data_IF_467066332626
#
_entry.id   IF_467066332626
#
_cell.length_a   1.000
_cell.length_b   1.000
_cell.length_c   1.000
_cell.angle_alpha   90.00
_cell.angle_beta   90.00
_cell.angle_gamma   90.00
#
_symmetry.space_group_name_H-M   'P 1'
#
loop_
_entity.id
_entity.type
_entity.pdbx_description
1 polymer ?
#
# COMPACT_ATOMS: atom_id res chain seq x y z
N UNK A 1 25.10 5.77 -33.23
CA UNK A 1 25.45 5.68 -31.63
C UNK A 1 24.48 5.83 -31.00
N UNK A 2 23.92 4.51 -30.42
CA UNK A 2 23.35 4.68 -29.44
C UNK A 2 23.18 5.04 -27.88
N UNK A 3 22.82 6.22 -27.48
CA UNK A 3 22.67 6.60 -26.22
C UNK A 3 22.14 4.95 -25.29
N UNK A 4 23.31 4.56 -24.87
CA UNK A 4 23.22 3.81 -23.75
C UNK A 4 22.33 4.76 -22.29
N UNK A 5 21.02 4.61 -22.24
CA UNK A 5 20.29 4.98 -20.91
C UNK A 5 21.09 4.95 -19.96
N UNK A 6 21.60 5.75 -19.09
CA UNK A 6 22.29 5.48 -18.08
C UNK A 6 21.16 4.79 -16.92
N UNK A 7 21.46 3.59 -16.44
CA UNK A 7 20.87 2.65 -15.33
C UNK A 7 20.04 3.54 -14.37
N UNK A 8 19.23 4.25 -13.69
CA UNK A 8 18.91 4.95 -12.64
C UNK A 8 19.88 3.97 -11.63
N UNK A 9 21.00 4.86 -10.48
CA UNK A 9 21.16 4.27 -9.37
C UNK A 9 20.52 3.31 -8.30
N UNK A 10 20.08 2.51 -7.73
CA UNK A 10 19.80 1.55 -7.46
C UNK A 10 19.08 2.48 -5.46
N UNK A 11 18.25 2.72 -5.89
CA UNK A 11 17.64 3.40 -4.29
C UNK A 11 16.32 2.60 -3.20
N UNK A 12 16.68 2.38 -2.02
CA UNK A 12 15.48 1.50 -1.12
C UNK A 12 14.93 2.70 -0.62
N UNK A 13 13.81 2.03 -0.71
CA UNK A 13 12.39 3.26 0.06
C UNK A 13 12.00 2.22 1.46
N UNK A 14 11.50 2.79 2.49
CA UNK A 14 10.79 2.59 3.30
C UNK A 14 9.74 1.22 2.71
N UNK A 15 8.70 1.26 2.19
CA UNK A 15 8.24 0.68 1.37
C UNK A 15 8.58 -0.75 0.52
N UNK A 16 9.77 -0.22 0.53
CA UNK A 16 10.80 -1.87 -0.67
C UNK A 16 11.60 -2.39 0.75
N UNK A 17 12.24 -1.56 1.25
CA UNK A 17 12.54 -1.84 2.73
C UNK A 17 11.69 -2.98 3.25
N UNK A 18 10.37 -2.61 3.99
CA UNK A 18 9.22 -2.76 4.65
C UNK A 18 8.88 -4.65 4.03
N UNK A 19 8.89 -4.54 2.61
CA UNK A 19 8.82 -6.06 1.73
C UNK A 19 9.73 -6.66 2.09
N UNK A 20 11.11 -6.38 1.89
CA UNK A 20 11.86 -7.55 1.81
C UNK A 20 12.65 -7.75 3.02
N UNK A 21 12.21 -7.43 4.43
CA UNK A 21 11.93 -7.67 5.91
C UNK A 21 10.79 -8.87 5.73
N UNK A 22 9.89 -8.63 5.30
CA UNK A 22 8.82 -9.60 5.39
C UNK A 22 8.80 -10.94 4.47
N UNK A 23 9.86 -10.65 3.63
CA UNK A 23 10.19 -12.04 2.25
C UNK A 23 10.78 -11.22 1.43
N UNK A 24 12.51 -11.44 1.34
CA UNK A 24 13.39 -11.13 0.15
C UNK A 24 12.89 -11.48 -1.19
N UNK A 25 12.27 -12.70 -1.18
CA UNK A 25 11.63 -13.07 -2.39
C UNK A 25 10.28 -12.37 -2.68
N UNK A 26 9.83 -12.02 -2.04
CA UNK A 26 8.50 -10.99 -2.27
C UNK A 26 8.58 -9.85 -2.30
N UNK A 27 9.73 -8.80 -1.97
CA UNK A 27 10.51 -7.87 -2.34
C UNK A 27 11.13 -8.12 -4.23
N UNK A 28 11.91 -8.92 -4.29
CA UNK A 28 12.43 -9.58 -5.94
C UNK A 28 11.77 -9.51 -6.76
N UNK A 29 10.28 -10.20 -6.19
CA UNK A 29 8.98 -10.33 -6.95
C UNK A 29 8.53 -8.89 -7.43
N UNK A 30 8.05 -8.28 -6.60
CA UNK A 30 7.72 -6.82 -6.83
C UNK A 30 8.58 -6.03 -8.09
N UNK A 31 9.96 -6.55 -8.24
CA UNK A 31 11.10 -5.68 -9.11
C UNK A 31 10.50 -6.42 -10.77
N UNK A 32 10.11 -7.78 -11.08
CA UNK A 32 9.96 -8.41 -12.19
C UNK A 32 9.06 -7.67 -12.85
N UNK A 33 8.75 -6.68 -12.90
CA UNK A 33 7.42 -5.89 -13.64
C UNK A 33 6.02 -6.77 -13.67
N UNK A 34 5.86 -7.78 -12.68
CA UNK A 34 4.60 -8.43 -12.49
C UNK A 34 3.23 -7.52 -12.65
N UNK A 35 2.18 -7.46 -12.85
CA UNK A 35 0.85 -7.19 -12.73
C UNK A 35 0.84 -6.59 -11.26
N UNK A 36 0.49 -5.72 -11.25
CA UNK A 36 0.41 -4.78 -9.82
C UNK A 36 -1.12 -5.31 -8.84
N UNK A 37 -1.62 -5.22 -7.80
CA UNK A 37 -2.87 -5.50 -7.07
C UNK A 37 -3.06 -3.65 -7.09
N UNK A 38 -4.37 -3.49 -7.52
CA UNK A 38 -5.02 -2.21 -6.66
C UNK A 38 -6.36 -2.58 -5.69
N UNK A 39 -6.20 -1.78 -4.42
CA UNK A 39 -7.22 -2.10 -3.62
C UNK A 39 -7.64 -0.80 -3.03
N UNK A 40 -9.63 -0.62 -3.05
CA UNK A 40 -9.86 0.09 -2.21
C UNK A 40 -9.35 0.84 -1.41
N UNK A 41 -8.68 0.09 -0.24
CA UNK A 41 -8.59 0.66 0.71
C UNK A 41 -7.12 1.47 0.73
N UNK A 42 -6.20 1.15 -0.31
CA UNK A 42 -4.88 1.85 -0.92
C UNK A 42 -5.44 3.09 -1.60
N UNK A 43 -5.96 3.25 -2.56
CA UNK A 43 -6.97 3.81 -3.42
C UNK A 43 -7.56 5.31 -2.21
N UNK A 44 -8.63 4.42 -1.61
CA UNK A 44 -8.77 5.88 -0.37
C UNK A 44 -8.09 6.12 0.37
N UNK A 45 -6.75 5.60 0.44
CA UNK A 45 -5.36 6.51 1.22
C UNK A 45 -5.35 7.05 0.64
N UNK A 46 -4.60 7.05 -0.70
CA UNK A 46 -3.72 7.88 -1.43
C UNK A 46 -4.55 9.23 -1.74
N UNK A 47 -5.91 9.41 -1.82
CA UNK A 47 -7.06 10.36 -2.29
C UNK A 47 -7.46 11.29 -1.00
N UNK A 48 -6.69 10.46 -0.09
CA UNK A 48 -7.38 11.12 1.31
C UNK A 48 -6.14 11.99 1.56
N UNK A 49 -4.79 11.33 1.15
CA UNK A 49 -3.49 11.62 1.39
C UNK A 49 -3.34 13.30 0.81
N UNK A 50 -3.94 13.06 -0.76
CA UNK A 50 -3.35 14.22 -2.19
C UNK A 50 -4.05 15.22 -1.51
N UNK A 51 -5.40 15.00 -0.76
CA UNK A 51 -6.14 15.80 -0.82
C UNK A 51 -5.96 16.69 0.89
N UNK A 52 -5.41 16.20 1.48
CA UNK A 52 -4.58 16.81 2.85
C UNK A 52 -3.21 17.82 2.31
N UNK A 53 -2.64 17.22 1.24
CA UNK A 53 -1.47 17.91 0.64
C UNK A 53 -1.63 19.06 0.03
N UNK A 54 -3.19 19.14 -0.55
CA UNK A 54 -3.49 20.29 -1.45
C UNK A 54 -3.92 21.22 -0.71
N UNK A 55 -4.79 20.58 0.38
CA UNK A 55 -5.06 21.72 1.62
C UNK A 55 -4.42 22.19 2.02
N UNK A 56 -2.96 21.82 2.28
CA UNK A 56 -2.04 22.97 3.23
C UNK A 56 -1.26 23.49 2.25
N UNK A 57 -1.36 23.52 0.70
CA UNK A 57 -0.93 24.01 -0.20
C UNK A 57 -1.89 25.08 -0.73
N UNK A 58 -2.85 25.63 -0.39
CA UNK A 58 -3.95 26.40 -1.00
C UNK A 58 -3.20 27.87 -1.51
N UNK A 59 -3.81 28.63 -2.31
CA UNK A 59 -3.37 30.14 -3.02
C UNK A 59 -4.73 30.67 -1.89
N UNK A 60 -4.21 31.48 -0.94
CA UNK A 60 -5.35 32.35 -0.05
C UNK A 60 -5.10 33.69 -0.12
N UNK A 61 -4.45 34.14 -1.14
CA UNK A 61 -3.66 35.32 -0.80
C UNK A 61 -4.62 36.30 -1.68
N UNK A 62 -5.68 36.00 -2.06
CA UNK A 62 -6.94 36.81 -2.39
C UNK A 62 -7.94 36.87 -1.58
N UNK A 63 -8.23 36.19 -0.56
CA UNK A 63 -9.19 35.73 0.21
C UNK A 63 -9.04 36.39 1.94
N UNK A 64 -10.43 37.38 2.17
CA UNK A 64 -9.87 37.67 3.58
C UNK A 64 -9.48 37.07 4.98
N UNK A 65 -8.74 37.43 5.32
CA UNK A 65 -8.63 36.79 6.59
C UNK A 65 -9.45 36.49 7.63
N UNK A 66 -10.53 36.81 7.43
CA UNK A 66 -11.49 36.69 8.57
C UNK A 66 -12.94 35.86 8.13
N UNK A 67 -12.97 35.62 6.68
CA UNK A 67 -14.02 34.87 6.34
C UNK A 67 -13.92 33.46 6.94
N UNK A 68 -14.41 33.32 6.83
CA UNK A 68 -14.93 31.93 7.68
C UNK A 68 -16.43 30.97 6.70
N UNK A 69 -16.82 29.99 6.82
CA UNK A 69 -17.49 28.79 6.18
C UNK A 69 -16.80 28.12 4.60
N UNK A 70 -15.65 28.81 5.09
CA UNK A 70 -15.29 28.28 3.30
C UNK A 70 -14.69 27.05 3.29
N UNK A 71 -14.11 26.88 4.59
CA UNK A 71 -12.85 25.44 4.84
C UNK A 71 -14.39 24.17 4.14
N UNK A 72 -15.47 23.74 4.45
CA UNK A 72 -16.30 22.97 3.94
C UNK A 72 -16.10 22.64 2.07
N UNK A 73 -16.60 23.15 2.01
CA UNK A 73 -16.55 23.46 0.32
C UNK A 73 -15.18 23.40 -0.02
N UNK A 74 -14.02 24.15 -0.09
CA UNK A 74 -12.95 23.59 -0.12
C UNK A 74 -12.78 22.37 -0.30
N UNK A 75 -12.82 21.76 0.86
CA UNK A 75 -12.41 19.95 1.25
C UNK A 75 -13.18 19.18 0.47
N UNK A 76 -14.42 19.62 0.23
CA UNK A 76 -15.44 18.28 -0.60
C UNK A 76 -14.96 19.14 -1.81
N UNK A 77 -14.57 19.63 -2.08
CA UNK A 77 -13.82 20.18 -3.80
C UNK A 77 -12.53 19.19 -3.98
N UNK A 78 -11.57 19.68 -3.37
CA UNK A 78 -10.42 18.89 -3.62
C UNK A 78 -10.44 17.53 -3.25
N UNK A 79 -11.21 16.94 -2.28
CA UNK A 79 -11.59 15.60 -2.16
C UNK A 79 -12.11 14.96 -3.22
N UNK A 80 -13.19 15.58 -3.98
CA UNK A 80 -13.98 14.92 -4.98
C UNK A 80 -12.84 14.40 -6.11
N UNK A 81 -12.20 15.84 -6.51
CA UNK A 81 -11.43 15.59 -7.76
C UNK A 81 -9.79 14.42 -7.54
N UNK A 82 -9.54 14.06 -6.39
CA UNK A 82 -8.65 13.48 -6.13
C UNK A 82 -9.28 12.22 -6.04
N UNK A 83 -10.60 11.59 -5.42
CA UNK A 83 -11.21 10.60 -5.51
C UNK A 83 -11.37 10.13 -7.03
N UNK A 84 -12.00 11.13 -7.34
CA UNK A 84 -12.27 10.91 -8.83
C UNK A 84 -11.07 10.98 -9.86
N UNK A 85 -9.64 11.30 -9.95
CA UNK A 85 -8.37 11.27 -10.26
C UNK A 85 -7.73 9.33 -10.00
N UNK A 86 -8.03 9.13 -8.45
CA UNK A 86 -7.86 7.95 -8.58
C UNK A 86 -8.81 6.86 -8.58
N UNK A 87 -10.06 7.12 -8.99
CA UNK A 87 -11.01 6.21 -9.43
C UNK A 87 -10.93 6.00 -11.04
N UNK A 88 -10.36 6.75 -11.46
CA UNK A 88 -10.10 6.34 -13.17
C UNK A 88 -8.22 5.72 -12.67
N UNK A 89 -7.24 5.74 -12.14
CA UNK A 89 -6.31 5.50 -11.88
C UNK A 89 -6.46 3.69 -11.65
N UNK A 90 -7.67 3.68 -10.56
CA UNK A 90 -7.77 2.62 -10.28
C UNK A 90 -8.48 1.60 -11.03
N UNK A 91 -9.67 1.79 -11.73
CA UNK A 91 -9.77 1.62 -12.98
C UNK A 91 -8.94 0.92 -14.28
N UNK A 92 -8.22 1.86 -14.60
CA UNK A 92 -7.64 1.49 -15.44
C UNK A 92 -6.09 0.30 -15.52
N UNK A 93 -6.16 -0.03 -13.98
CA UNK A 93 -5.28 -0.40 -13.24
C UNK A 93 -5.13 -2.14 -13.34
N UNK A 94 -4.71 -3.27 -14.33
CA UNK A 94 -5.15 -4.04 -14.83
C UNK A 94 -6.03 -5.22 -13.42
N UNK A 95 -5.16 -5.13 -12.53
CA UNK A 95 -5.82 -5.97 -11.49
C UNK A 95 -6.42 -5.27 -10.14
N UNK A 96 -7.81 -5.50 -9.95
CA UNK A 96 -7.88 -4.85 -9.40
C UNK A 96 -9.43 -5.31 -8.76
N UNK A 97 -10.29 -4.92 -7.94
CA UNK A 97 -11.34 -5.28 -7.79
C UNK A 97 -12.59 -4.19 -7.84
N UNK A 98 -13.67 -4.22 -7.34
CA UNK A 98 -14.76 -3.43 -7.57
C UNK A 98 -14.29 -2.34 -7.15
N UNK A 99 -14.82 -0.92 -8.04
CA UNK A 99 -14.94 0.55 -7.04
C UNK A 99 -15.84 0.83 -6.42
N UNK A 100 -15.61 1.44 -5.14
CA UNK A 100 -16.69 0.95 -4.13
C UNK A 100 -17.37 2.32 -3.67
N UNK A 101 -18.28 3.33 -4.26
CA UNK A 101 -18.66 4.71 -4.44
C UNK A 101 -19.12 4.48 -2.84
N UNK A 102 -19.27 3.59 -1.85
CA UNK A 102 -19.90 4.32 -0.79
C UNK A 102 -18.61 4.57 0.00
N UNK A 103 -17.62 4.06 -0.34
CA UNK A 103 -16.28 4.71 0.68
C UNK A 103 -15.86 5.96 0.64
N UNK A 104 -16.93 6.76 -0.43
CA UNK A 104 -16.81 8.46 -0.57
C UNK A 104 -16.95 8.68 1.32
N UNK A 105 -17.67 8.23 1.83
CA UNK A 105 -18.41 8.66 3.38
C UNK A 105 -17.18 8.51 4.06
N UNK A 106 -16.55 7.17 3.73
CA UNK A 106 -14.73 7.39 5.10
C UNK A 106 -13.88 7.77 4.51
N UNK A 107 -13.87 8.44 3.31
CA UNK A 107 -12.95 9.32 3.00
C UNK A 107 -12.80 10.64 3.33
N UNK A 108 -13.91 11.30 3.49
CA UNK A 108 -14.78 12.35 4.28
C UNK A 108 -14.46 11.96 5.36
N UNK A 109 -14.88 11.30 6.03
CA UNK A 109 -14.57 11.42 7.27
C UNK A 109 -12.97 11.74 7.58
N UNK A 110 -11.84 10.67 7.04
CA UNK A 110 -10.84 10.68 7.08
C UNK A 110 -10.31 12.08 6.88
N UNK A 111 -10.85 12.89 5.77
CA UNK A 111 -10.01 14.55 5.55
C UNK A 111 -10.62 14.97 6.65
N UNK A 112 -11.44 14.65 7.09
CA UNK A 112 -12.01 15.79 8.26
C UNK A 112 -10.64 15.57 9.73
N UNK A 113 -10.59 13.90 9.53
CA UNK A 113 -9.44 13.63 10.77
C UNK A 113 -8.24 14.43 10.69
N UNK A 114 -7.76 14.25 8.94
CA UNK A 114 -6.56 14.78 8.99
C UNK A 114 -6.34 16.40 9.25
N UNK A 115 -7.70 17.68 8.83
CA UNK A 115 -7.68 18.52 9.09
C UNK A 115 -7.68 18.59 10.86
N UNK A 116 -8.14 18.01 11.61
CA UNK A 116 -8.16 17.97 12.92
C UNK A 116 -6.98 18.02 13.44
N UNK A 117 -6.28 16.88 12.62
CA UNK A 117 -4.69 16.68 13.10
C UNK A 117 -3.70 17.78 12.84
N UNK A 118 -4.22 18.56 11.75
CA UNK A 118 -2.99 19.90 11.39
C UNK A 118 -3.69 21.17 12.48
N UNK A 119 -5.10 21.25 12.77
CA UNK A 119 -5.79 22.23 13.80
C UNK A 119 -4.65 21.59 15.12
N UNK A 120 -4.67 20.55 15.54
CA UNK A 120 -4.81 20.38 16.62
C UNK A 120 -2.75 20.50 16.89
N UNK A 121 -2.10 20.54 15.76
CA UNK A 121 -0.50 20.90 16.02
C UNK A 121 -0.28 22.34 15.37
N UNK A 122 -1.50 23.17 15.07
CA UNK A 122 -1.47 24.46 15.32
C UNK A 122 -2.06 25.37 16.34
N UNK A 123 -2.32 24.42 17.61
CA UNK A 123 -2.82 24.53 18.84
C UNK A 123 -4.12 24.50 19.35
N UNK A 124 -4.91 24.54 18.05
CA UNK A 124 -6.32 24.94 18.21
C UNK A 124 -7.44 23.69 17.98
N UNK A 125 -6.93 22.86 18.40
CA UNK A 125 -7.65 21.37 18.35
C UNK A 125 -9.43 21.10 18.63
N UNK A 126 -10.28 20.34 17.42
CA UNK A 126 -11.89 20.21 18.04
C UNK A 126 -12.36 21.75 17.60
N UNK A 127 -11.69 22.35 16.85
CA UNK A 127 -12.21 23.68 15.97
C UNK A 127 -13.48 23.26 14.74
N UNK A 128 -14.70 23.70 14.69
CA UNK A 128 -15.55 23.22 13.50
C UNK A 128 -15.28 23.36 12.08
N UNK A 129 -15.48 22.67 11.37
CA UNK A 129 -14.60 23.10 10.13
C UNK A 129 -14.92 24.56 9.06
N UNK A 130 -16.46 24.97 9.58
CA UNK A 130 -17.28 26.07 9.36
C UNK A 130 -16.65 27.10 10.22
N UNK A 131 -16.29 27.06 10.77
CA UNK A 131 -15.34 27.88 12.29
C UNK A 131 -14.07 28.47 11.76
N UNK A 132 -12.91 27.88 10.55
CA UNK A 132 -12.20 28.15 10.27
C UNK A 132 -11.63 29.17 9.13
N UNK A 133 -10.97 30.29 10.24
CA UNK A 133 -10.82 31.34 9.68
C UNK A 133 -9.74 31.24 8.55
N UNK A 134 -9.68 31.97 7.33
CA UNK A 134 -8.69 32.36 6.52
C UNK A 134 -7.06 32.49 7.22
N UNK A 135 -7.20 33.15 8.32
CA UNK A 135 -5.81 33.91 9.01
C UNK A 135 -5.64 32.56 9.87
N UNK A 136 -6.54 31.38 10.25
CA UNK A 136 -6.08 30.29 11.45
C UNK A 136 -5.32 29.59 10.28
N UNK A 137 -5.94 29.44 8.89
CA UNK A 137 -5.27 28.34 7.77
C UNK A 137 -4.32 28.64 7.57
N UNK A 138 -4.31 29.77 6.92
CA UNK A 138 -2.67 30.32 6.60
C UNK A 138 -1.54 30.19 8.03
N UNK A 139 -2.41 30.35 9.09
CA UNK A 139 -1.14 29.81 10.10
C UNK A 139 -0.56 28.58 10.07
N UNK A 140 -1.93 27.80 9.84
CA UNK A 140 -1.78 26.48 9.61
C UNK A 140 -0.69 25.93 8.59
N UNK A 141 -0.66 26.10 7.80
CA UNK A 141 0.12 26.47 6.68
C UNK A 141 1.44 26.87 6.61
N UNK A 142 1.69 27.84 7.81
CA UNK A 142 3.03 28.63 7.67
C UNK A 142 3.96 27.41 8.62
N UNK A 143 3.07 26.60 9.33
CA UNK A 143 3.63 25.61 10.31
C UNK A 143 4.22 24.66 9.04
N UNK A 144 4.06 24.47 7.99
CA UNK A 144 4.07 23.90 6.89
C UNK A 144 5.41 23.96 6.17
N UNK A 145 6.39 22.69 6.70
CA UNK A 145 7.96 23.13 6.14
C UNK A 145 7.78 22.89 4.44
N UNK A 146 7.26 21.27 4.36
CA UNK A 146 7.06 20.81 2.77
C UNK A 146 5.89 19.59 3.18
N UNK A 147 5.25 19.48 1.90
CA UNK A 147 4.49 18.45 1.73
C UNK A 147 4.95 17.86 0.58
N UNK A 148 4.44 16.51 0.51
CA UNK A 148 4.39 15.59 -0.37
C UNK A 148 6.62 15.68 -0.52
N UNK A 149 6.66 15.81 -0.12
CA UNK A 149 8.63 15.83 0.07
C UNK A 149 9.68 14.81 -0.16
N UNK A 150 10.17 14.73 -1.18
CA UNK A 150 11.45 13.59 -1.68
C UNK A 150 12.29 13.75 -0.81
N UNK A 151 12.58 12.65 0.04
CA UNK A 151 13.72 12.52 0.42
C UNK A 151 15.11 11.57 0.30
N UNK A 152 16.16 11.83 -0.22
CA UNK A 152 17.00 11.32 -0.48
C UNK A 152 18.38 11.63 0.65
N UNK A 153 19.25 9.73 0.86
CA UNK A 153 20.88 10.50 1.05
C UNK A 153 21.50 11.01 0.32
N UNK A 154 22.70 11.44 0.85
CA UNK A 154 23.66 12.49 0.40
C UNK A 154 24.48 11.30 -1.24
N UNK A 155 24.38 10.45 -0.69
CA UNK A 155 24.52 9.29 -1.62
C UNK A 155 23.45 8.96 -2.27
N UNK A 156 22.45 8.64 -2.59
CA UNK A 156 21.42 8.55 -3.26
C UNK A 156 20.85 7.05 -3.29
N UNK A 157 21.18 6.31 -1.68
CA UNK A 157 21.27 4.61 -2.06
C UNK A 157 20.25 4.94 -0.66
N UNK A 158 19.48 6.00 -0.04
CA UNK A 158 17.96 5.50 0.98
C UNK A 158 17.16 6.70 0.14
N UNK A 159 16.05 6.45 0.52
CA UNK A 159 14.99 7.48 -0.28
C UNK A 159 13.45 7.44 0.17
N UNK A 160 12.94 8.31 0.26
CA UNK A 160 11.78 8.44 1.06
C UNK A 160 10.15 9.45 0.33
N UNK A 161 9.47 9.28 0.36
CA UNK A 161 7.98 10.34 0.48
C UNK A 161 7.65 10.87 1.40
N UNK A 162 8.25 12.01 2.22
CA UNK A 162 7.25 12.49 3.44
C UNK A 162 5.49 12.95 2.68
N UNK A 163 5.31 12.50 3.45
CA UNK A 163 3.45 13.28 3.38
C UNK A 163 3.36 14.60 4.05
N UNK A 164 3.90 14.90 5.26
CA UNK A 164 3.81 16.20 6.01
C UNK A 164 5.69 16.41 6.42
N UNK A 165 6.46 17.41 6.59
CA UNK A 165 7.23 17.86 7.62
C UNK A 165 6.80 19.59 7.82
N UNK A 166 6.85 19.31 9.34
CA UNK A 166 6.09 20.82 9.99
C UNK A 166 7.34 21.38 10.82
N UNK A 167 7.13 22.35 11.28
CA UNK A 167 7.43 23.07 12.42
C UNK A 167 6.84 22.69 13.82
N UNK A 168 7.91 21.79 14.68
CA UNK A 168 7.34 21.70 15.68
C UNK A 168 6.95 22.48 16.60
N UNK A 169 5.72 23.51 17.18
CA UNK A 169 5.81 24.61 18.12
C UNK A 169 5.42 24.03 19.48
N UNK A 170 6.33 24.77 20.56
CA UNK A 170 5.61 24.42 22.01
C UNK A 170 3.94 25.23 22.23
N UNK A 171 3.74 24.95 23.53
CA UNK A 171 2.81 25.84 23.97
C UNK A 171 2.73 27.30 23.92
N UNK A 172 3.80 27.98 23.99
CA UNK A 172 3.93 29.75 23.79
C UNK A 172 4.09 30.18 22.41
N UNK A 173 4.06 28.90 21.15
CA UNK A 173 3.78 29.54 19.80
C UNK A 173 5.46 29.70 19.13
N UNK A 174 6.74 29.06 19.72
CA UNK A 174 8.04 29.25 19.66
C UNK A 174 8.22 27.66 18.74
N UNK A 175 9.07 27.66 17.91
CA UNK A 175 9.20 26.71 17.04
C UNK A 175 10.59 26.29 17.81
N UNK A 176 10.64 25.17 18.20
CA UNK A 176 11.22 24.57 19.25
C UNK A 176 12.09 22.96 18.34
N UNK A 177 11.00 22.70 17.23
CA UNK A 177 11.68 21.44 16.66
C UNK A 177 10.84 21.14 14.88
N UNK A 178 11.59 20.02 14.62
CA UNK A 178 10.21 19.23 13.30
C UNK A 178 10.00 18.38 13.55
N UNK A 179 8.95 17.89 13.04
CA UNK A 179 8.22 17.01 13.21
C UNK A 179 7.79 16.24 11.56
N UNK A 180 8.19 15.22 11.54
CA UNK A 180 7.75 14.41 10.59
C UNK A 180 6.69 13.43 10.77
N UNK A 181 5.40 13.80 9.66
CA UNK A 181 4.17 13.12 9.89
C UNK A 181 3.76 12.14 8.78
N UNK A 182 3.81 11.54 8.87
CA UNK A 182 2.99 10.24 8.08
C UNK A 182 1.59 9.97 8.00
N UNK A 183 0.25 10.43 7.46
CA UNK A 183 -0.16 10.01 7.24
C UNK A 183 -1.03 8.53 7.25
N UNK A 184 -1.83 8.24 8.25
CA UNK A 184 -2.41 6.72 8.39
C UNK A 184 -3.87 6.97 8.11
N UNK A 185 -4.32 6.09 7.16
CA UNK A 185 -5.89 5.73 7.01
C UNK A 185 -6.00 4.32 7.56
N UNK A 186 -5.25 4.00 8.05
CA UNK A 186 -5.76 2.49 8.44
C UNK A 186 -6.19 2.22 10.00
N UNK A 187 -6.15 1.12 10.32
CA UNK A 187 -6.58 1.03 12.02
C UNK A 187 -5.36 2.05 12.96
N UNK A 188 -5.96 2.23 13.51
CA UNK A 188 -4.61 2.82 14.77
C UNK A 188 -4.13 1.91 15.19
N UNK A 189 -2.57 1.82 15.71
CA UNK A 189 -1.73 0.72 17.16
C UNK A 189 -2.73 1.18 18.21
N UNK A 190 -2.58 -0.33 18.70
CA UNK A 190 -2.64 -0.60 20.38
C UNK A 190 -1.61 -1.53 21.21
N UNK A 191 -0.81 -1.27 21.49
CA UNK A 191 -0.68 0.25 22.15
C UNK A 191 0.47 1.45 21.16
N UNK A 192 1.34 0.03 20.75
CA UNK A 192 2.63 0.75 20.06
C UNK A 192 2.77 0.41 18.51
N UNK A 193 2.97 1.51 18.31
CA UNK A 193 3.78 1.51 16.08
C UNK A 193 3.87 0.06 15.92
N UNK A 194 3.21 -0.50 15.35
CA UNK A 194 3.48 -1.71 14.31
C UNK A 194 4.90 -1.11 13.91
N UNK A 195 5.95 -2.64 13.64
CA UNK A 195 7.31 -2.45 13.39
C UNK A 195 7.49 -2.15 12.20
N UNK A 196 6.81 -2.15 11.28
CA UNK A 196 6.97 -1.98 9.88
C UNK A 196 6.75 -0.06 9.69
N UNK A 197 5.48 0.96 10.20
CA UNK A 197 5.51 2.22 10.22
C UNK A 197 6.81 2.74 11.18
N UNK A 198 6.87 2.07 12.38
CA UNK A 198 8.19 2.78 13.08
C UNK A 198 9.23 2.94 12.35
N UNK A 199 9.77 1.82 11.75
CA UNK A 199 10.55 2.31 10.85
C UNK A 199 11.00 3.05 9.63
N UNK A 200 9.67 2.91 8.92
CA UNK A 200 9.23 4.07 7.70
C UNK A 200 9.48 5.34 8.91
N UNK A 201 9.03 5.57 9.76
CA UNK A 201 9.12 6.99 10.36
C UNK A 201 10.69 7.07 10.75
N UNK A 202 11.11 6.30 11.37
CA UNK A 202 12.47 6.40 11.81
C UNK A 202 13.43 6.49 10.85
N UNK A 203 13.10 6.08 9.43
CA UNK A 203 13.90 6.10 8.45
C UNK A 203 14.13 7.75 7.94
N UNK A 204 12.93 7.94 8.03
CA UNK A 204 12.64 9.65 7.50
C UNK A 204 13.31 10.61 8.29
N UNK A 205 12.92 10.42 9.77
CA UNK A 205 14.07 11.57 10.39
C UNK A 205 15.67 10.79 10.13
N UNK A 206 15.59 10.29 10.20
CA UNK A 206 16.78 9.76 9.84
C UNK A 206 17.96 10.61 8.56
N UNK A 207 17.03 10.21 7.57
CA UNK A 207 17.83 10.50 6.43
C UNK A 207 17.66 11.96 6.68
N UNK A 208 16.42 12.75 7.06
CA UNK A 208 16.60 14.19 7.40
C UNK A 208 18.08 14.61 8.59
N UNK A 209 18.11 14.10 9.39
CA UNK A 209 19.38 14.47 10.26
C UNK A 209 20.67 14.21 9.64
N UNK A 210 20.36 13.30 8.91
CA UNK A 210 22.41 12.89 8.15
C UNK A 210 22.76 13.80 6.88
N UNK A 211 21.20 14.77 6.28
CA UNK A 211 21.51 15.35 5.77
C UNK A 211 21.66 16.88 5.63
N UNK A 212 20.75 17.04 7.75
CA UNK A 212 21.14 18.52 7.87
C UNK A 212 22.38 18.26 8.76
N UNK A 213 23.72 19.40 9.14
CA UNK A 213 24.36 19.23 9.73
C UNK A 213 24.37 19.66 11.35
N UNK A 214 23.35 20.56 11.38
CA UNK A 214 22.63 21.34 13.08
C UNK A 214 21.19 20.97 12.63
N UNK A 215 20.82 20.23 12.30
CA UNK A 215 19.04 20.28 12.40
C UNK A 215 18.29 20.50 13.65
N UNK A 216 17.31 20.92 14.22
CA UNK A 216 16.42 21.58 15.46
C UNK A 216 15.96 19.88 15.63
N UNK A 217 15.88 19.84 16.82
CA UNK A 217 15.20 18.71 17.12
C UNK A 217 13.67 17.88 16.09
N UNK A 218 14.32 16.90 15.67
CA UNK A 218 13.53 16.08 15.13
C UNK A 218 12.42 14.60 15.90
N UNK A 219 11.45 14.73 15.37
CA UNK A 219 10.31 13.63 15.94
C UNK A 219 9.51 13.38 14.71
N UNK A 220 9.22 12.31 14.82
CA UNK A 220 8.75 11.51 13.25
C UNK A 220 7.28 10.91 14.35
N UNK A 221 6.15 10.67 13.77
CA UNK A 221 4.38 10.75 14.44
C UNK A 221 4.25 9.92 13.11
N UNK A 222 3.03 8.66 13.06
CA UNK A 222 1.83 8.23 12.52
C UNK A 222 0.80 9.06 12.87
N UNK A 223 0.49 9.99 11.67
CA UNK A 223 -1.02 10.43 12.38
C UNK A 223 -2.03 9.79 11.25
N UNK A 224 -2.79 8.79 12.35
CA UNK A 224 -4.46 8.62 12.27
C UNK A 224 -5.06 9.19 12.01
N UNK A 225 -5.65 9.24 10.88
CA UNK A 225 -7.16 10.42 9.92
C UNK A 225 -8.32 10.19 10.72
N UNK A 226 -8.13 8.31 10.94
CA UNK A 226 -9.81 7.68 11.23
C UNK A 226 -9.83 7.93 13.08
N UNK A 227 -8.90 8.14 13.50
CA UNK A 227 -9.13 8.73 15.33
C UNK A 227 -8.92 9.54 15.39
N UNK A 228 -7.85 10.55 14.33
CA UNK A 228 -7.10 11.99 14.48
C UNK A 228 -6.33 11.77 16.23
N UNK A 229 -5.81 11.06 15.63
CA UNK A 229 -4.33 10.31 16.82
C UNK A 229 -3.45 10.44 16.37
N UNK A 230 -1.87 10.92 17.13
CA UNK A 230 -0.66 10.59 16.44
C UNK A 230 -0.10 9.82 17.33
N UNK A 231 0.91 9.00 16.96
CA UNK A 231 1.72 7.66 18.03
C UNK A 231 3.15 8.50 17.52
N UNK A 232 4.00 8.75 18.11
CA UNK A 232 5.85 8.88 18.26
C UNK A 232 6.15 7.99 17.40
N UNK A 233 7.34 7.75 16.46
CA UNK A 233 8.38 6.53 16.57
C UNK A 233 9.41 6.90 17.63
N UNK A 234 9.70 6.34 18.58
CA UNK A 234 10.73 6.47 19.34
C UNK A 234 11.91 4.90 18.91
N UNK A 235 13.21 5.49 19.31
CA UNK A 235 14.26 4.43 19.09
C UNK A 235 15.68 5.21 18.38
N UNK A 236 16.79 4.66 18.31
CA UNK A 236 17.61 5.25 17.43
C UNK A 236 17.62 5.04 16.02
N UNK A 237 19.05 5.85 15.53
CA UNK A 237 18.82 5.79 14.29
C UNK A 237 19.21 4.35 13.03
N UNK A 238 18.34 4.30 12.24
CA UNK A 238 18.29 2.99 11.62
C UNK A 238 18.62 3.17 10.29
N UNK A 239 19.45 3.83 10.03
CA UNK A 239 20.68 4.28 9.11
C UNK A 239 21.50 2.82 8.76
N UNK A 240 22.36 2.69 9.47
CA UNK A 240 23.10 1.21 9.44
C UNK A 240 22.47 0.16 8.57
N UNK A 241 20.80 0.01 9.50
CA UNK A 241 20.19 -1.31 8.82
C UNK A 241 19.77 -0.72 7.52
N UNK A 242 19.16 0.49 7.14
CA UNK A 242 19.09 0.57 6.25
C UNK A 242 19.70 0.65 4.78
N UNK A 243 21.54 0.71 5.10
CA UNK A 243 21.89 0.34 4.03
C UNK A 243 22.48 -0.46 3.77
N UNK A 244 22.75 -1.33 5.18
CA UNK A 244 22.78 -3.30 5.17
C UNK A 244 21.60 -3.79 4.02
N UNK A 245 20.28 -3.39 4.47
CA UNK A 245 19.30 -3.59 4.06
C UNK A 245 19.61 -3.34 2.25
N UNK A 246 20.12 -2.19 1.78
CA UNK A 246 20.18 -1.54 0.44
C UNK A 246 21.48 -2.83 0.03
N UNK A 247 21.88 -3.16 0.31
CA UNK A 247 23.33 -3.84 -0.59
C UNK A 247 22.21 -5.19 -0.90
N UNK A 248 21.81 -5.79 -0.10
CA UNK A 248 20.86 -7.09 0.18
C UNK A 248 19.92 -6.97 -1.20
N UNK A 249 19.71 -5.91 -1.56
CA UNK A 249 18.26 -5.68 -2.26
C UNK A 249 18.59 -4.95 -3.78
N UNK A 250 20.03 -4.99 -3.98
CA UNK A 250 20.62 -4.45 -5.24
C UNK A 250 19.49 -5.63 -6.03
N UNK A 251 18.90 -4.90 -7.40
CA UNK A 251 18.30 -5.74 -8.04
C UNK A 251 18.81 -6.61 -8.94
N UNK A 252 19.26 -8.08 -9.11
CA UNK A 252 19.12 -9.27 -9.85
C UNK A 252 18.74 -9.50 -10.46
N UNK A 253 19.12 -10.66 -11.36
CA UNK A 253 18.09 -11.58 -11.73
C UNK A 253 17.83 -12.50 -11.41
N UNK A 254 18.52 -13.27 -10.37
CA UNK A 254 18.45 -14.15 -9.48
C UNK A 254 17.21 -14.04 -8.47
N UNK A 255 16.45 -14.63 -7.99
CA UNK A 255 15.90 -14.92 -7.03
C UNK A 255 16.03 -14.76 -5.93
N UNK A 256 15.77 -13.66 -4.97
CA UNK A 256 16.31 -13.73 -3.65
C UNK A 256 15.30 -15.06 -2.93
N UNK A 257 16.42 -15.56 -1.80
CA UNK A 257 16.03 -16.46 -0.79
C UNK A 257 14.62 -16.13 -0.26
N UNK A 258 13.61 -17.10 -0.29
CA UNK A 258 11.97 -16.59 0.68
C UNK A 258 12.68 -16.87 1.94
N UNK A 259 12.10 -16.10 2.97
CA UNK A 259 11.79 -15.90 4.06
C UNK A 259 10.00 -16.86 4.39
N UNK A 260 9.77 -17.80 4.03
CA UNK A 260 8.14 -18.94 4.71
C UNK A 260 8.05 -18.56 6.06
N UNK A 261 6.64 -18.21 6.42
CA UNK A 261 6.31 -18.32 7.42
C UNK A 261 4.63 -17.68 7.83
N UNK A 262 4.13 -17.65 8.35
CA UNK A 262 2.97 -16.99 8.83
C UNK A 262 2.53 -15.93 8.61
N UNK A 263 4.11 -14.65 8.79
CA UNK A 263 3.62 -13.56 8.65
C UNK A 263 3.80 -13.06 6.77
N UNK A 264 4.41 -14.25 6.30
CA UNK A 264 4.60 -13.66 4.93
C UNK A 264 3.81 -14.32 3.80
N UNK A 265 4.14 -15.85 3.50
CA UNK A 265 3.08 -16.96 3.06
C UNK A 265 1.74 -17.23 3.85
N UNK A 266 1.65 -17.30 4.63
CA UNK A 266 0.50 -16.91 5.86
C UNK A 266 -0.32 -15.59 5.71
N UNK A 267 0.43 -14.52 5.53
CA UNK A 267 -0.53 -13.04 5.35
C UNK A 267 -1.05 -12.84 3.96
N UNK A 268 -0.57 -11.17 3.75
CA UNK A 268 -0.94 -11.01 2.36
C UNK A 268 0.07 -10.30 1.53
N UNK A 269 0.46 -11.39 0.74
CA UNK A 269 1.20 -11.13 -0.65
C UNK A 269 1.12 -10.99 -1.77
N UNK A 270 1.12 -9.72 -2.37
CA UNK A 270 0.27 -10.19 -4.11
C UNK A 270 0.73 -10.66 -5.25
N UNK A 271 1.76 -11.50 -4.34
CA UNK A 271 2.80 -12.65 -5.55
C UNK A 271 2.26 -13.76 -5.77
N UNK A 272 1.54 -14.30 -4.83
CA UNK A 272 1.25 -15.68 -4.68
C UNK A 272 1.31 -16.49 -6.12
N UNK A 273 0.91 -16.11 -7.10
CA UNK A 273 0.70 -16.70 -8.24
C UNK A 273 1.91 -17.28 -9.02
N UNK A 274 3.25 -16.43 -8.83
CA UNK A 274 4.37 -16.33 -9.46
C UNK A 274 5.51 -16.89 -8.30
N UNK A 275 5.22 -17.66 -6.95
CA UNK A 275 5.42 -17.92 -6.11
C UNK A 275 5.42 -19.38 -5.67
N UNK A 276 6.51 -20.59 -5.94
CA UNK A 276 6.23 -21.74 -5.52
C UNK A 276 6.33 -21.99 -3.87
N UNK A 277 6.96 -20.86 -3.74
CA UNK A 277 7.27 -21.40 -1.58
C UNK A 277 5.95 -21.25 -0.88
N UNK A 278 5.45 -20.67 -1.69
CA UNK A 278 3.85 -19.92 -0.72
C UNK A 278 3.41 -20.94 -0.64
N UNK A 279 3.02 -21.43 -1.70
CA UNK A 279 1.86 -22.92 -2.38
C UNK A 279 2.76 -24.25 -1.57
N UNK A 280 3.70 -24.37 -1.80
CA UNK A 280 5.16 -25.60 -1.06
C UNK A 280 4.75 -25.24 0.90
N UNK A 281 4.47 -24.38 1.18
CA UNK A 281 4.28 -23.53 2.75
C UNK A 281 3.33 -24.15 3.53
N UNK A 282 2.21 -23.46 2.03
CA UNK A 282 0.37 -23.78 2.35
C UNK A 282 0.92 -25.41 2.72
N UNK A 283 1.07 -26.59 2.23
CA UNK A 283 0.65 -28.00 1.79
C UNK A 283 1.46 -28.25 3.00
N UNK A 284 2.41 -28.47 3.35
CA UNK A 284 3.49 -28.74 4.88
C UNK A 284 2.66 -28.58 5.95
N UNK A 285 2.41 -27.07 6.29
CA UNK A 285 2.05 -26.85 7.13
C UNK A 285 0.34 -27.31 7.83
N UNK A 286 -0.38 -27.85 6.39
CA UNK A 286 -2.09 -28.49 6.56
C UNK A 286 -2.87 -27.05 6.40
N UNK A 287 -2.34 -26.50 5.97
CA UNK A 287 -3.71 -24.69 5.66
C UNK A 287 -4.31 -25.03 4.08
N UNK A 288 -3.42 -25.87 3.29
CA UNK A 288 -3.97 -25.40 1.93
C UNK A 288 -5.35 -25.73 2.18
N UNK A 289 -5.96 -24.93 0.94
CA UNK A 289 -7.39 -25.33 0.75
C UNK A 289 -8.21 -25.32 2.18
N UNK A 290 -8.15 -24.21 3.54
CA UNK A 290 -8.27 -24.83 4.43
C UNK A 290 -8.87 -23.24 5.08
N UNK A 291 -10.27 -22.82 5.11
CA UNK A 291 -10.77 -21.69 6.01
C UNK A 291 -11.67 -20.61 4.64
N UNK A 292 -12.39 -19.85 5.55
CA UNK A 292 -13.72 -19.19 4.74
C UNK A 292 -13.19 -18.41 3.28
N UNK A 293 -11.68 -17.92 3.56
CA UNK A 293 -11.28 -17.14 2.28
C UNK A 293 -9.95 -18.12 1.97
N UNK A 294 -9.88 -18.49 1.03
CA UNK A 294 -8.58 -19.22 0.79
C UNK A 294 -7.97 -18.38 -0.25
N UNK A 295 -6.74 -18.73 -0.96
CA UNK A 295 -5.82 -18.62 -2.25
C UNK A 295 -5.53 -20.01 -2.76
N UNK A 296 -6.17 -20.77 -3.59
CA UNK A 296 -6.25 -21.92 -4.17
C UNK A 296 -5.19 -21.87 -5.86
N UNK A 297 -4.98 -22.86 -6.11
CA UNK A 297 -4.20 -23.52 -8.10
C UNK A 297 -5.25 -24.61 -8.31
N UNK A 298 -6.07 -24.62 -9.30
CA UNK A 298 -6.72 -25.22 -9.70
C UNK A 298 -6.86 -25.57 -11.11
N UNK A 299 -7.38 -26.63 -11.48
CA UNK A 299 -7.16 -26.84 -13.03
C UNK A 299 -9.29 -26.64 -13.49
N UNK A 300 -9.38 -25.91 -14.41
CA UNK A 300 -10.65 -25.40 -14.74
C UNK A 300 -11.45 -26.36 -15.91
N UNK A 301 -12.10 -27.60 -15.62
CA UNK A 301 -12.78 -28.28 -16.03
C UNK A 301 -14.27 -28.35 -17.43
N UNK A 302 -14.68 -26.95 -16.57
CA UNK A 302 -15.62 -26.89 -16.96
C UNK A 302 -16.30 -25.21 -16.30
N UNK A 303 -16.61 -24.42 -17.55
CA UNK A 303 -17.47 -23.28 -17.20
C UNK A 303 -18.07 -22.79 -18.10
N UNK A 304 -19.50 -22.36 -17.93
CA UNK A 304 -20.83 -21.94 -18.28
C UNK A 304 -20.44 -20.63 -18.77
N UNK A 305 -20.11 -19.70 -19.75
CA UNK A 305 -20.24 -18.23 -19.35
C UNK A 305 -21.68 -17.83 -19.00
N UNK A 306 -22.28 -18.15 -19.20
CA UNK A 306 -24.18 -17.31 -19.51
C UNK A 306 -24.19 -17.47 -17.61
N UNK A 307 -24.02 -18.30 -16.74
CA UNK A 307 -24.08 -18.63 -15.41
C UNK A 307 -22.84 -17.64 -14.90
N UNK A 308 -21.71 -18.50 -15.53
CA UNK A 308 -20.45 -18.61 -14.20
C UNK A 308 -20.10 -19.86 -13.68
N UNK A 309 -21.34 -20.90 -13.92
CA UNK A 309 -20.62 -21.86 -12.98
C UNK A 309 -19.64 -22.43 -13.37
N UNK A 310 -18.60 -22.91 -13.00
CA UNK A 310 -17.85 -23.78 -13.10
C UNK A 310 -17.52 -25.05 -12.29
N UNK A 311 -16.72 -26.40 -12.87
CA UNK A 311 -16.42 -27.14 -12.10
C UNK A 311 -14.46 -27.28 -12.09
N UNK A 312 -14.19 -26.85 -10.73
CA UNK A 312 -12.42 -26.68 -10.70
C UNK A 312 -12.29 -28.16 -10.08
N UNK A 313 -11.22 -28.72 -10.11
CA UNK A 313 -9.91 -29.98 -9.46
C UNK A 313 -9.04 -29.32 -8.90
N UNK A 314 -9.18 -29.72 -7.59
CA UNK A 314 -8.09 -28.70 -6.72
C UNK A 314 -6.62 -29.23 -7.19
N UNK A 315 -5.58 -28.66 -7.37
CA UNK A 315 -4.08 -29.00 -7.01
C UNK A 315 -3.63 -28.83 -5.69
N UNK A 316 -2.24 -29.62 -5.55
CA UNK A 316 -1.16 -29.47 -4.79
C UNK A 316 0.29 -29.77 -5.65
N UNK A 317 1.25 -29.00 -4.25
CA UNK A 317 2.33 -28.95 -5.37
C UNK A 317 2.99 -30.32 -4.91
N UNK A 318 3.58 -30.25 -6.11
CA UNK A 318 4.48 -31.74 -6.25
C UNK A 318 5.78 -31.71 -5.44
N UNK A 319 6.71 -30.65 -6.04
CA UNK A 319 7.81 -30.18 -5.62
C UNK A 319 7.92 -28.92 -5.02
N UNK A 320 8.78 -28.36 -4.80
CA UNK A 320 9.09 -27.02 -5.13
C UNK A 320 9.47 -26.06 -6.04
N UNK A 321 9.69 -26.46 -7.27
CA UNK A 321 8.70 -26.40 -8.71
C UNK A 321 7.29 -25.37 -8.92
N UNK A 322 6.57 -25.49 -7.99
CA UNK A 322 5.34 -25.46 -7.91
C UNK A 322 4.11 -25.87 -9.12
N UNK A 323 5.39 -27.39 -9.86
CA UNK A 323 4.41 -27.93 -10.57
C UNK A 323 3.09 -28.29 -10.35
N UNK A 324 1.92 -28.16 -10.60
CA UNK A 324 0.92 -28.51 -9.72
C UNK A 324 0.58 -30.56 -10.33
N UNK A 325 0.23 -31.10 -9.38
CA UNK A 325 -0.45 -32.52 -9.08
C UNK A 325 -2.34 -32.04 -9.16
N UNK A 326 -2.56 -32.69 -10.04
CA UNK A 326 -4.40 -32.94 -10.14
C UNK A 326 -4.81 -33.87 -8.27
N UNK A 327 -5.54 -33.53 -7.66
CA UNK A 327 -5.95 -34.22 -6.36
C UNK A 327 -6.87 -34.97 -6.70
N UNK A 328 -7.64 -35.05 -7.88
CA UNK A 328 -8.80 -35.61 -8.32
C UNK A 328 -10.33 -35.29 -7.57
N UNK A 329 -9.68 -34.46 -6.37
CA UNK A 329 -11.25 -33.66 -5.71
C UNK A 329 -12.11 -32.36 -7.06
N UNK A 330 -12.75 -32.79 -7.22
CA UNK A 330 -13.80 -31.98 -8.26
C UNK A 330 -14.71 -30.90 -6.73
N UNK A 331 -14.90 -29.43 -7.21
CA UNK A 331 -15.53 -28.76 -6.66
C UNK A 331 -16.65 -27.27 -7.25
N UNK A 332 -17.39 -27.56 -7.25
CA UNK A 332 -18.43 -26.63 -7.63
C UNK A 332 -18.15 -25.45 -7.92
N UNK A 333 -18.20 -24.48 -8.87
CA UNK A 333 -17.81 -22.73 -8.21
C UNK A 333 -18.51 -22.17 -9.05
N UNK A 334 -18.78 -20.63 -9.27
CA UNK A 334 -19.32 -19.73 -9.32
C UNK A 334 -18.29 -18.75 -9.68
N UNK A 335 -18.06 -17.94 -10.91
CA UNK A 335 -17.63 -16.82 -11.28
C UNK A 335 -18.32 -16.36 -11.74
N UNK A 336 -18.22 -14.41 -10.91
CA UNK A 336 -19.08 -13.24 -10.97
C UNK A 336 -18.09 -11.86 -10.82
N UNK A 337 -19.03 -11.26 -11.56
CA UNK A 337 -18.31 -9.89 -11.68
C UNK A 337 -17.06 -9.73 -12.27
N UNK A 338 -16.28 -9.22 -11.46
CA UNK A 338 -14.21 -9.32 -12.42
C UNK A 338 -13.77 -10.48 -12.43
N UNK A 339 -14.49 -11.34 -11.85
CA UNK A 339 -13.94 -12.75 -11.44
C UNK A 339 -14.36 -13.74 -12.39
N UNK A 340 -15.60 -13.41 -13.24
CA UNK A 340 -15.57 -13.69 -14.32
C UNK A 340 -15.14 -13.29 -15.42
N UNK A 341 -15.21 -11.62 -15.84
CA UNK A 341 -14.50 -11.09 -16.97
C UNK A 341 -12.93 -11.70 -16.74
N UNK A 342 -12.41 -11.90 -15.76
CA UNK A 342 -11.13 -11.95 -15.29
C UNK A 342 -10.68 -13.01 -16.17
N UNK A 343 -11.39 -14.61 -15.60
CA UNK A 343 -11.33 -15.78 -16.73
C UNK A 343 -11.73 -15.69 -17.87
N UNK A 344 -12.45 -15.26 -18.28
CA UNK A 344 -12.79 -15.21 -20.07
C UNK A 344 -11.53 -14.43 -20.78
N UNK A 345 -11.04 -13.14 -19.88
CA UNK A 345 -9.80 -12.53 -20.58
C UNK A 345 -8.72 -13.39 -20.59
N UNK A 346 -8.70 -14.44 -19.30
CA UNK A 346 -7.52 -15.77 -19.43
C UNK A 346 -7.36 -16.50 -20.87
N UNK A 347 -8.92 -17.09 -20.70
CA UNK A 347 -9.44 -17.86 -21.54
C UNK A 347 -9.23 -17.70 -23.43
N UNK A 348 -9.25 -16.28 -23.21
CA UNK A 348 -9.18 -15.32 -24.71
C UNK A 348 -8.29 -15.17 -25.25
N UNK A 349 -6.85 -14.96 -23.87
CA UNK A 349 -5.71 -14.56 -24.26
C UNK A 349 -4.75 -16.43 -24.44
N UNK A 350 -5.58 -17.86 -24.51
CA UNK A 350 -5.25 -18.53 -24.94
C UNK A 350 -4.67 -19.49 -24.05
N UNK A 351 -4.92 -18.92 -22.20
CA UNK A 351 -4.48 -19.96 -21.31
C UNK A 351 -4.94 -21.03 -21.33
N UNK A 352 -4.38 -22.10 -21.32
CA UNK A 352 -5.19 -23.71 -20.92
C UNK A 352 -4.33 -24.42 -20.07
N UNK A 353 -3.75 -23.62 -18.84
CA UNK A 353 -3.04 -24.47 -17.67
C UNK A 353 -3.74 -24.10 -16.45
N UNK A 354 -3.23 -24.41 -15.53
CA UNK A 354 -3.61 -23.99 -13.97
C UNK A 354 -3.63 -22.51 -13.71
N UNK A 355 -4.99 -22.44 -12.65
CA UNK A 355 -5.27 -21.21 -12.75
C UNK A 355 -5.19 -20.74 -11.14
N UNK A 356 -4.68 -19.80 -10.50
CA UNK A 356 -4.29 -19.12 -9.30
C UNK A 356 -5.65 -18.39 -9.26
N UNK A 357 -6.46 -18.66 -8.26
CA UNK A 357 -7.68 -18.12 -7.86
C UNK A 357 -7.50 -17.85 -6.07
N UNK A 358 -7.28 -16.12 -6.29
CA UNK A 358 -7.04 -15.65 -4.70
C UNK A 358 -8.25 -15.11 -4.17
N UNK A 359 -7.71 -14.81 -2.26
CA UNK A 359 -9.50 -14.76 -1.75
C UNK A 359 -10.94 -15.51 -2.30
N UNK A 360 -10.69 -16.57 -2.54
CA UNK A 360 -12.08 -17.50 -3.14
C UNK A 360 -12.81 -17.96 -1.47
N UNK A 361 -14.11 -17.24 -1.95
CA UNK A 361 -15.15 -17.51 -0.61
C UNK A 361 -15.50 -18.90 -0.38
N UNK A 362 -14.98 -19.74 0.41
CA UNK A 362 -15.47 -21.46 0.46
C UNK A 362 -16.89 -21.59 1.20
N UNK A 363 -16.99 -20.78 2.10
CA UNK A 363 -18.34 -21.08 3.15
C UNK A 363 -19.39 -21.52 2.67
N UNK A 364 -19.73 -21.54 0.92
CA UNK A 364 -21.29 -21.76 0.32
C UNK A 364 -20.87 -23.19 -0.07
N UNK A 365 -22.20 -23.82 -0.31
CA UNK A 365 -22.20 -25.21 -0.93
C UNK A 365 -21.39 -25.01 -2.77
N UNK A 366 -20.97 -23.51 -3.12
CA UNK A 366 -19.89 -23.51 -4.20
C UNK A 366 -19.45 -22.14 -3.99
N UNK A 367 -17.63 -22.79 -4.28
CA UNK A 367 -16.75 -21.77 -4.12
C UNK A 367 -17.14 -20.46 -5.13
N UNK A 368 -17.19 -19.39 -4.11
CA UNK A 368 -17.82 -17.85 -5.27
C UNK A 368 -16.01 -17.17 -5.35
N UNK A 369 -15.80 -17.04 -6.71
CA UNK A 369 -15.10 -15.92 -7.33
C UNK A 369 -15.65 -14.67 -7.67
N UNK A 370 -15.37 -13.77 -6.75
CA UNK A 370 -16.25 -12.60 -6.95
C UNK A 370 -15.38 -11.60 -7.50
N UNK A 371 -15.99 -10.26 -7.90
CA UNK A 371 -14.89 -9.19 -8.47
C UNK A 371 -13.47 -9.16 -7.24
N UNK A 372 -13.96 -9.13 -5.79
CA UNK A 372 -12.32 -9.30 -5.13
C UNK A 372 -10.99 -10.04 -5.40
N UNK A 373 -11.49 -11.30 -5.72
CA UNK A 373 -10.47 -12.70 -6.16
C UNK A 373 -9.51 -12.06 -7.19
N UNK A 374 -8.31 -12.45 -7.03
CA UNK A 374 -7.29 -12.87 -8.14
C UNK A 374 -7.89 -13.69 -8.97
N UNK A 375 -7.90 -13.98 -10.50
CA UNK A 375 -7.67 -15.03 -11.46
C UNK A 375 -6.32 -14.20 -12.58
N UNK A 376 -5.67 -15.20 -12.07
CA UNK A 376 -4.53 -15.06 -12.84
C UNK A 376 -3.99 -16.78 -13.29
N UNK A 377 -2.95 -16.61 -14.22
CA UNK A 377 -2.27 -17.84 -14.50
C UNK A 377 -1.66 -17.89 -13.16
N UNK A 378 -1.30 -19.63 -13.14
CA UNK A 378 -0.05 -19.92 -12.62
C UNK A 378 1.05 -20.27 -12.87
N UNK A 379 2.03 -19.66 -12.84
CA UNK A 379 3.08 -19.11 -13.56
C UNK A 379 4.45 -18.77 -12.51
N UNK A 380 4.65 -20.23 -11.58
CA UNK A 380 5.96 -19.95 -10.59
C UNK A 380 7.36 -19.56 -11.57
N UNK A 381 8.04 -18.56 -10.51
CA UNK A 381 9.06 -18.12 -10.72
C UNK A 381 10.03 -19.06 -9.78
N UNK A 382 11.09 -20.10 -10.92
CA UNK A 382 11.73 -21.33 -10.18
C UNK A 382 13.05 -20.35 -9.57
N UNK A 383 13.41 -21.30 -8.31
CA UNK A 383 14.99 -20.37 -7.80
C UNK A 383 16.35 -20.25 -9.07
N UNK A 384 16.15 -21.31 -9.61
CA UNK A 384 16.93 -21.15 -10.79
C UNK A 384 16.96 -20.45 -12.00
N UNK A 385 15.71 -19.95 -12.03
CA UNK A 385 15.34 -19.02 -13.33
C UNK A 385 16.09 -17.30 -13.15
N UNK A 386 16.57 -17.21 -14.18
CA UNK A 386 17.00 -15.76 -14.77
C UNK A 386 16.22 -15.28 -15.27
N UNK A 387 15.50 -14.09 -14.56
CA UNK A 387 14.60 -13.24 -15.57
C UNK A 387 15.28 -12.08 -16.00
N UNK A 388 14.98 -11.99 -16.94
CA UNK A 388 15.93 -10.54 -18.56
C UNK A 388 15.53 -9.75 -17.91
#
# INVERSE_FOLDING_TARGET
MTQSGSAKPHSLSPSSWNRWEICPRQYWLSRQRLPRKTGMAASLGTAVHATIEDLVQLDLSSRDDSETDWMPTIAEERLQARWQEEKDIFENTPRHGDWKEKEYSKARTQQAGGIELLLAHAGVPKLAPKNITVALWKRVMALVLAAEGELRTKDGKLMGRLDLLLADVNDKGEITGWVVADLKTGRAPSPDLKPEVRRQLLLYRDIILSNNPNPPPIRAEGWYTVTAKTYEAQGESVLDEAYAAWKETIPGPTPLEPKVGDYSCGGFCDWKAWCPHWWLWRKDNGTLHVGDFIDAVVLVHSYEPSSGAASLELCEPIDDTGRPLPTGKMVPAVFKGRGALNFELLKSDGHQGPVYLGSILTNAQSWRIGSWCDVLPWSPIIDSSTVE
#
